data_IF_582849855162
#
_entry.id   IF_582849855162
#
_cell.length_a   1.000
_cell.length_b   1.000
_cell.length_c   1.000
_cell.angle_alpha   90.00
_cell.angle_beta   90.00
_cell.angle_gamma   90.00
#
_symmetry.space_group_name_H-M   'P 1'
#
loop_
_entity.id
_entity.type
_entity.pdbx_description
1 polymer ?
#
# COMPACT_ATOMS: atom_id res chain seq x y z
N UNK A 1 17.45 -7.95 -3.49
CA UNK A 1 17.25 -9.39 -4.58
C UNK A 1 16.43 -8.79 -5.62
N UNK A 2 15.29 -8.09 -5.35
CA UNK A 2 14.64 -7.36 -7.10
C UNK A 2 15.65 -6.56 -7.49
N UNK A 3 16.64 -4.89 -7.25
CA UNK A 3 17.09 -4.61 -7.81
C UNK A 3 17.88 -5.07 -8.59
N UNK A 4 18.68 -6.23 -8.26
CA UNK A 4 19.76 -7.05 -9.56
C UNK A 4 19.17 -7.72 -10.91
N UNK A 5 17.60 -7.86 -10.39
CA UNK A 5 16.63 -8.84 -11.39
C UNK A 5 16.05 -7.49 -12.27
N UNK A 6 16.34 -5.93 -12.01
CA UNK A 6 15.90 -5.00 -12.82
C UNK A 6 16.85 -4.59 -13.95
N UNK A 7 18.25 -4.86 -13.49
CA UNK A 7 19.50 -4.66 -14.55
C UNK A 7 19.25 -5.87 -15.15
N UNK A 8 18.61 -6.89 -15.47
CA UNK A 8 18.51 -7.88 -16.33
C UNK A 8 17.24 -7.64 -17.50
N UNK A 9 16.47 -6.23 -17.21
CA UNK A 9 15.12 -6.46 -17.75
C UNK A 9 15.75 -6.08 -19.49
N UNK A 10 16.66 -5.21 -19.87
CA UNK A 10 17.01 -4.69 -20.67
C UNK A 10 17.44 -5.79 -22.32
N UNK A 11 17.80 -6.68 -21.26
CA UNK A 11 18.30 -7.99 -22.37
C UNK A 11 17.16 -9.16 -22.46
N UNK A 12 15.90 -8.98 -21.85
CA UNK A 12 14.38 -9.37 -22.42
C UNK A 12 13.66 -8.75 -23.56
N UNK A 13 14.28 -7.99 -24.16
CA UNK A 13 14.50 -7.24 -25.20
C UNK A 13 14.72 -7.61 -26.63
N UNK A 14 16.21 -8.44 -26.29
CA UNK A 14 16.60 -9.54 -26.87
C UNK A 14 15.69 -10.83 -27.71
N UNK A 15 14.75 -11.27 -27.16
CA UNK A 15 14.02 -12.24 -26.74
C UNK A 15 12.58 -11.83 -26.93
N UNK A 16 11.93 -10.91 -27.74
CA UNK A 16 11.10 -9.90 -28.14
C UNK A 16 9.86 -10.05 -27.07
N UNK A 17 10.40 -9.63 -26.06
CA UNK A 17 9.32 -9.64 -24.87
C UNK A 17 9.05 -7.74 -24.41
N UNK A 18 8.60 -7.32 -23.64
CA UNK A 18 8.33 -6.28 -24.06
C UNK A 18 8.69 -5.79 -22.76
N UNK A 19 9.96 -5.35 -22.27
CA UNK A 19 10.75 -5.25 -20.87
C UNK A 19 10.03 -4.68 -20.06
N UNK A 20 9.32 -3.13 -20.38
CA UNK A 20 8.48 -2.49 -19.81
C UNK A 20 7.53 -3.01 -18.54
N UNK A 21 7.08 -4.20 -19.22
CA UNK A 21 5.66 -4.59 -18.94
C UNK A 21 6.17 -5.64 -17.59
N UNK A 22 7.55 -5.96 -17.62
CA UNK A 22 8.16 -6.76 -16.39
C UNK A 22 8.92 -5.69 -15.41
N UNK A 23 9.61 -4.80 -16.47
CA UNK A 23 9.65 -3.61 -15.19
C UNK A 23 9.10 -2.49 -14.29
N UNK A 24 7.88 -2.81 -15.17
CA UNK A 24 6.46 -2.29 -14.04
C UNK A 24 6.80 -3.29 -13.01
N UNK A 25 6.27 -4.15 -12.37
CA UNK A 25 6.34 -5.44 -11.41
C UNK A 25 7.79 -5.11 -10.07
N UNK A 26 9.20 -4.56 -11.46
CA UNK A 26 10.32 -5.16 -10.60
C UNK A 26 10.00 -4.11 -9.59
N UNK A 27 10.39 -2.76 -10.42
CA UNK A 27 10.11 -1.57 -9.66
C UNK A 27 9.34 -1.23 -8.87
N UNK A 28 7.64 -1.83 -8.65
CA UNK A 28 6.99 -1.44 -7.62
C UNK A 28 7.42 -2.66 -6.44
N UNK A 29 7.91 -3.81 -7.34
CA UNK A 29 8.49 -4.50 -5.60
C UNK A 29 10.01 -3.77 -5.09
N UNK A 30 10.71 -3.16 -6.02
CA UNK A 30 11.39 -2.68 -5.30
C UNK A 30 11.80 -1.53 -4.08
N UNK A 31 10.66 -0.49 -5.12
CA UNK A 31 9.90 0.51 -4.02
C UNK A 31 9.23 0.23 -2.79
N UNK A 32 8.12 -0.94 -2.78
CA UNK A 32 7.71 -1.40 -1.85
C UNK A 32 8.86 -2.06 -0.64
N UNK A 33 10.09 -2.55 -1.07
CA UNK A 33 10.94 -2.69 -0.51
C UNK A 33 11.96 -1.78 0.40
N UNK A 34 12.28 -0.56 -0.03
CA UNK A 34 12.56 0.73 0.47
C UNK A 34 11.42 1.39 0.81
N UNK A 35 9.89 0.92 0.95
CA UNK A 35 8.82 1.65 1.87
C UNK A 35 9.25 0.63 3.36
N UNK A 36 9.11 -0.35 3.43
CA UNK A 36 9.45 -1.46 4.16
C UNK A 36 10.46 -1.22 5.37
N UNK A 37 11.53 -0.44 4.66
CA UNK A 37 12.92 -0.28 5.43
C UNK A 37 12.40 1.47 6.04
N UNK A 38 11.69 2.33 5.47
CA UNK A 38 11.39 3.66 5.64
C UNK A 38 10.72 3.40 7.12
N UNK A 39 9.37 1.91 7.12
CA UNK A 39 8.43 2.15 8.23
C UNK A 39 9.55 1.23 9.40
N UNK A 40 10.55 0.72 9.40
CA UNK A 40 11.13 0.16 10.27
C UNK A 40 11.85 1.72 10.97
N UNK A 41 12.27 2.80 9.99
CA UNK A 41 12.71 3.69 10.84
C UNK A 41 11.70 4.65 11.70
N UNK A 42 10.82 4.42 11.02
CA UNK A 42 8.93 5.04 11.75
C UNK A 42 9.29 4.24 12.78
N UNK A 43 9.17 3.16 13.11
CA UNK A 43 9.05 2.72 14.39
C UNK A 43 10.28 3.00 15.67
N UNK A 44 11.32 3.49 14.74
CA UNK A 44 12.75 4.03 15.89
C UNK A 44 12.35 5.00 15.92
N UNK A 45 11.75 6.03 14.79
CA UNK A 45 11.13 7.24 15.54
C UNK A 45 10.39 7.05 16.90
N UNK A 46 9.44 6.89 16.56
CA UNK A 46 8.56 6.40 17.35
C UNK A 46 8.76 5.67 19.26
N UNK A 47 9.46 4.77 18.97
CA UNK A 47 10.32 4.69 20.30
C UNK A 47 11.18 5.15 20.86
N UNK A 48 11.85 6.10 20.01
CA UNK A 48 12.90 7.00 20.37
C UNK A 48 12.35 8.20 21.15
N UNK A 49 11.12 8.88 20.71
CA UNK A 49 10.21 9.72 21.18
C UNK A 49 9.15 9.17 22.23
N UNK A 50 9.45 7.77 23.01
CA UNK A 50 8.45 7.21 24.08
C UNK A 50 9.69 7.72 25.25
N UNK A 51 10.77 7.43 24.66
CA UNK A 51 12.03 7.48 25.36
C UNK A 51 12.83 8.65 25.60
N UNK A 52 11.97 9.42 25.16
CA UNK A 52 12.29 11.19 25.11
C UNK A 52 14.26 11.37 24.92
N UNK A 53 14.12 10.21 23.73
CA UNK A 53 15.75 10.65 22.71
C UNK A 53 15.42 11.72 21.69
N UNK A 54 15.81 12.54 21.80
CA UNK A 54 15.65 13.82 20.72
C UNK A 54 16.18 13.42 19.58
N UNK A 55 17.37 13.04 19.89
CA UNK A 55 18.45 13.04 18.85
C UNK A 55 18.40 11.93 18.06
N UNK A 56 18.04 11.21 18.58
CA UNK A 56 17.68 9.37 17.99
C UNK A 56 16.60 9.51 17.04
N UNK A 57 15.18 9.99 17.76
CA UNK A 57 14.10 10.75 17.09
C UNK A 57 14.69 11.55 15.76
N UNK A 58 15.20 12.13 15.57
CA UNK A 58 15.55 13.64 14.52
C UNK A 58 16.47 12.02 13.68
N UNK A 59 17.50 11.36 13.63
CA UNK A 59 18.03 10.68 12.76
C UNK A 59 16.84 9.74 12.33
N UNK A 60 16.22 9.07 13.06
CA UNK A 60 15.25 8.13 12.51
C UNK A 60 14.29 8.33 11.66
N UNK A 61 13.80 9.92 11.70
CA UNK A 61 12.97 10.75 11.34
C UNK A 61 13.67 10.79 9.62
N UNK A 62 14.86 11.49 9.83
CA UNK A 62 15.90 11.56 8.65
C UNK A 62 15.97 10.04 7.75
N UNK A 63 16.26 9.23 8.21
CA UNK A 63 16.55 8.21 7.58
C UNK A 63 15.65 7.48 7.04
N UNK A 64 13.90 7.76 7.75
CA UNK A 64 12.44 7.17 7.07
C UNK A 64 12.06 8.25 5.64
N UNK A 65 12.85 9.15 5.76
CA UNK A 65 12.16 10.75 4.71
C UNK A 65 13.37 9.58 3.15
N UNK A 66 14.91 9.77 3.29
CA UNK A 66 15.84 8.96 2.78
C UNK A 66 14.60 7.87 2.31
N UNK A 67 14.50 6.98 3.03
CA UNK A 67 14.30 5.76 2.56
C UNK A 67 12.75 5.94 1.55
N UNK A 68 11.47 6.72 2.21
CA UNK A 68 10.94 7.40 1.38
C UNK A 68 11.23 7.77 0.02
N UNK A 69 12.20 8.95 -0.04
CA UNK A 69 12.20 9.54 -1.49
C UNK A 69 13.10 7.99 -2.45
N UNK A 70 13.48 7.34 -2.01
CA UNK A 70 14.19 6.48 -2.22
C UNK A 70 13.19 5.25 -2.91
N UNK A 71 11.80 4.97 -2.31
CA UNK A 71 10.88 4.44 -2.71
C UNK A 71 10.25 4.98 -3.66
N UNK A 72 9.75 6.40 -3.75
CA UNK A 72 9.17 7.31 -4.93
C UNK A 72 10.10 7.17 -5.75
N UNK A 73 11.33 7.45 -6.14
CA UNK A 73 12.02 7.50 -7.03
C UNK A 73 11.98 6.01 -8.41
N UNK A 74 11.65 4.91 -7.06
CA UNK A 74 11.71 3.17 -7.70
C UNK A 74 10.05 3.54 -8.42
N UNK A 75 9.49 3.58 -7.48
CA UNK A 75 7.91 3.64 -7.86
C UNK A 75 7.62 4.61 -9.29
N UNK A 76 8.30 5.71 -9.11
CA UNK A 76 7.97 6.80 -10.07
C UNK A 76 8.57 5.56 -11.53
N UNK A 77 9.95 5.08 -11.22
CA UNK A 77 10.38 4.72 -12.69
C UNK A 77 9.86 3.37 -13.28
N UNK A 78 8.74 2.48 -12.38
CA UNK A 78 7.72 1.56 -12.74
C UNK A 78 6.52 1.99 -13.18
N UNK A 79 6.30 3.61 -12.75
CA UNK A 79 4.97 4.04 -13.57
C UNK A 79 5.49 4.77 -14.91
N UNK A 80 6.66 4.84 -14.57
CA UNK A 80 7.30 5.75 -16.24
C UNK A 80 7.37 4.70 -17.18
N UNK A 81 7.62 3.49 -16.66
CA UNK A 81 7.54 1.98 -17.78
C UNK A 81 6.20 1.57 -17.97
N UNK A 82 5.27 2.08 -17.24
CA UNK A 82 3.79 1.89 -17.84
C UNK A 82 3.30 2.66 -18.92
N UNK A 83 3.91 3.91 -18.63
CA UNK A 83 3.36 4.77 -19.85
C UNK A 83 4.21 4.58 -20.86
N UNK A 84 5.19 4.17 -21.14
CA UNK A 84 5.54 3.19 -22.36
C UNK A 84 5.11 1.92 -22.71
N UNK A 85 4.92 0.95 -21.44
CA UNK A 85 4.20 -0.18 -22.20
C UNK A 85 2.68 0.11 -22.36
N UNK A 86 2.11 0.98 -22.38
CA UNK A 86 0.59 1.49 -22.39
C UNK A 86 0.72 2.98 -22.78
N UNK A 87 0.92 3.19 -24.21
CA UNK A 87 0.80 4.89 -24.30
C UNK A 87 -0.59 5.43 -24.43
N UNK A 88 -0.63 6.61 -23.47
CA UNK A 88 -1.71 7.53 -23.48
C UNK A 88 -2.77 7.45 -25.01
N UNK A 89 -3.85 7.15 -24.97
CA UNK A 89 -4.17 7.09 -26.33
C UNK A 89 -5.29 8.91 -26.08
N UNK A 90 -4.97 9.55 -27.85
CA UNK A 90 -5.47 10.78 -27.83
C UNK A 90 -7.09 10.40 -27.09
N UNK A 91 -8.03 11.72 -26.57
CA UNK A 91 -9.06 11.85 -26.05
C UNK A 91 -9.23 11.14 -24.48
N UNK A 92 -8.23 10.90 -23.67
CA UNK A 92 -8.22 10.06 -22.29
C UNK A 92 -9.03 8.96 -22.60
N UNK A 93 -8.55 7.64 -23.59
CA UNK A 93 -9.52 6.52 -23.72
C UNK A 93 -8.73 5.91 -23.11
N UNK A 94 -8.94 4.86 -22.49
CA UNK A 94 -8.85 3.53 -21.50
C UNK A 94 -7.73 2.32 -23.04
N UNK A 95 -6.90 2.46 -22.04
CA UNK A 95 -5.98 1.19 -23.42
C UNK A 95 -6.91 -0.08 -23.62
N UNK A 96 -6.47 -0.54 -24.87
CA UNK A 96 -7.25 -2.12 -25.08
C UNK A 96 -6.51 -3.39 -24.37
N UNK A 97 -6.80 -4.00 -23.60
CA UNK A 97 -6.25 -5.32 -22.84
C UNK A 97 -6.50 -6.24 -23.64
N UNK A 98 -4.97 -7.16 -23.70
CA UNK A 98 -5.45 -8.25 -24.44
C UNK A 98 -5.83 -9.33 -23.91
N UNK A 99 -5.48 -9.60 -22.36
CA UNK A 99 -5.45 -10.92 -21.27
C UNK A 99 -5.69 -9.92 -20.00
N UNK A 100 -6.03 -10.23 -19.10
CA UNK A 100 -5.48 -10.59 -17.99
C UNK A 100 -3.92 -10.56 -17.21
N UNK A 101 -3.45 -10.55 -17.97
CA UNK A 101 -1.55 -9.93 -17.35
C UNK A 101 -1.48 -8.66 -17.55
N UNK A 102 -2.13 -8.07 -18.83
CA UNK A 102 -2.16 -6.51 -19.41
C UNK A 102 -2.75 -5.91 -18.33
N UNK A 103 -4.25 -6.07 -18.20
CA UNK A 103 -5.03 -5.49 -16.62
C UNK A 103 -3.95 -5.27 -15.42
N UNK A 104 -3.52 -6.71 -15.07
CA UNK A 104 -2.48 -7.08 -14.03
C UNK A 104 -1.38 -5.76 -13.68
N UNK A 105 -0.65 -5.12 -14.96
CA UNK A 105 0.49 -4.67 -15.44
C UNK A 105 0.31 -3.04 -15.43
N UNK A 106 -1.05 -3.14 -15.53
CA UNK A 106 -1.78 -2.00 -15.43
C UNK A 106 -2.06 -1.73 -14.15
N UNK A 107 -2.51 -2.15 -13.30
CA UNK A 107 -3.08 -2.31 -12.07
C UNK A 107 -1.48 -1.72 -11.24
N UNK A 108 -0.93 -2.92 -11.41
CA UNK A 108 0.38 -2.68 -10.58
C UNK A 108 1.71 -1.24 -10.93
N UNK A 109 1.46 -1.19 -12.14
CA UNK A 109 2.00 0.33 -12.53
C UNK A 109 0.84 1.60 -12.54
N UNK A 110 -0.07 1.41 -11.99
CA UNK A 110 -1.05 2.55 -11.26
C UNK A 110 -0.75 2.72 -10.05
N UNK A 111 -0.37 1.68 -9.03
CA UNK A 111 -0.17 1.60 -7.50
C UNK A 111 1.49 1.86 -7.77
N UNK A 112 2.36 2.00 -8.97
CA UNK A 112 3.63 2.39 -8.41
C UNK A 112 3.56 4.15 -9.02
N UNK A 113 2.65 4.40 -9.92
CA UNK A 113 2.35 5.90 -9.45
C UNK A 113 1.48 6.46 -8.17
N UNK A 114 0.64 6.16 -8.02
CA UNK A 114 0.15 6.35 -6.71
C UNK A 114 1.01 6.52 -5.29
N UNK A 115 1.66 5.37 -5.09
CA UNK A 115 3.14 5.59 -4.25
C UNK A 115 4.00 6.31 -4.26
N UNK A 116 4.28 6.61 -5.66
CA UNK A 116 5.35 7.48 -5.89
C UNK A 116 5.18 8.93 -5.27
N UNK A 117 3.51 9.03 -5.89
CA UNK A 117 3.40 10.47 -5.32
C UNK A 117 2.95 11.03 -3.79
N UNK A 118 2.69 9.66 -2.93
CA UNK A 118 2.14 9.36 -1.22
C UNK A 118 3.67 9.67 -0.81
N UNK A 119 4.69 8.79 -1.29
CA UNK A 119 6.05 8.60 -0.75
C UNK A 119 6.87 9.63 -1.04
N UNK A 120 6.75 10.54 -2.31
CA UNK A 120 7.66 11.86 -1.98
C UNK A 120 6.90 12.82 -1.07
N UNK A 121 5.74 12.92 -1.35
CA UNK A 121 4.79 14.09 -0.64
C UNK A 121 5.52 13.78 1.19
N UNK A 122 5.22 12.24 1.49
CA UNK A 122 5.77 11.47 2.87
C UNK A 122 7.70 11.93 3.26
N UNK A 123 7.93 12.07 1.77
CA UNK A 123 9.54 12.65 2.34
C UNK A 123 9.86 14.03 1.47
N UNK A 124 8.91 14.63 1.95
CA UNK A 124 9.19 16.17 1.95
C UNK A 124 8.96 16.84 0.49
N UNK A 125 9.12 16.00 -0.79
CA UNK A 125 8.74 16.46 -2.28
C UNK A 125 10.15 16.13 -2.35
N UNK A 126 11.55 15.37 -2.08
CA UNK A 126 12.60 15.43 -2.80
C UNK A 126 12.90 14.59 -3.62
N UNK A 127 12.31 13.84 -3.59
CA UNK A 127 12.01 13.38 -5.34
C UNK A 127 11.57 13.81 -6.72
N UNK A 128 10.90 14.84 -6.37
CA UNK A 128 10.44 15.63 -7.53
C UNK A 128 9.17 15.11 -8.01
N UNK A 129 8.66 14.24 -7.82
CA UNK A 129 7.59 13.26 -8.81
C UNK A 129 5.96 14.33 -8.80
N UNK A 130 5.91 14.63 -9.97
CA UNK A 130 4.77 15.30 -10.72
C UNK A 130 3.20 14.84 -10.01
N UNK A 131 2.87 15.87 -9.31
CA UNK A 131 1.37 15.60 -8.70
C UNK A 131 0.26 15.35 -9.52
N UNK A 132 0.19 15.38 -11.05
CA UNK A 132 -0.68 15.39 -12.18
C UNK A 132 -0.88 13.92 -12.00
N UNK A 133 0.34 12.92 -12.16
CA UNK A 133 0.45 11.40 -11.64
C UNK A 133 -0.61 11.10 -11.09
N UNK A 134 -1.46 11.38 -10.15
CA UNK A 134 -2.23 11.26 -8.87
C UNK A 134 -3.70 11.22 -9.86
N UNK A 135 -3.94 12.77 -10.72
CA UNK A 135 -5.08 12.46 -11.31
C UNK A 135 -5.13 11.72 -12.72
N UNK A 136 -3.88 10.99 -13.21
CA UNK A 136 -3.53 10.31 -14.16
C UNK A 136 -4.06 8.40 -13.92
N UNK A 137 -3.46 8.03 -12.67
CA UNK A 137 -3.54 6.96 -11.85
C UNK A 137 -4.97 7.01 -11.46
N UNK A 138 -5.89 7.95 -11.30
CA UNK A 138 -7.02 7.90 -10.74
C UNK A 138 -8.04 7.50 -11.71
N UNK A 139 -7.70 7.92 -12.88
CA UNK A 139 -8.64 8.31 -14.37
C UNK A 139 -7.91 6.48 -14.67
N UNK A 140 -6.89 6.05 -14.60
CA UNK A 140 -6.00 4.96 -15.40
C UNK A 140 -6.71 3.55 -14.71
N UNK A 141 -7.32 4.27 -13.10
CA UNK A 141 -7.94 2.94 -12.28
C UNK A 141 -9.05 2.90 -12.90
N UNK A 142 -10.25 3.53 -13.24
CA UNK A 142 -11.34 4.01 -14.26
C UNK A 142 -11.15 2.78 -15.14
N UNK A 143 -10.13 2.55 -15.69
CA UNK A 143 -9.87 1.84 -17.10
C UNK A 143 -10.23 -0.06 -17.23
N UNK A 144 -10.11 0.11 -15.47
CA UNK A 144 -10.34 -1.60 -14.42
C UNK A 144 -11.62 -1.71 -14.77
N UNK A 145 -12.22 -3.21 -14.72
CA UNK A 145 -13.91 -3.75 -14.35
C UNK A 145 -13.19 -4.20 -12.43
N UNK A 146 -14.28 -3.08 -12.29
CA UNK A 146 -14.07 -3.27 -10.51
C UNK A 146 -13.95 -4.70 -9.78
N UNK A 147 -15.49 -5.11 -10.48
CA UNK A 147 -15.46 -6.63 -9.59
C UNK A 147 -14.59 -6.97 -9.78
N UNK A 148 -14.17 -7.46 -11.07
CA UNK A 148 -13.08 -8.49 -11.55
C UNK A 148 -11.64 -8.24 -10.63
N UNK A 149 -11.43 -7.00 -10.90
CA UNK A 149 -10.27 -6.49 -9.57
C UNK A 149 -10.52 -6.35 -8.60
N UNK A 150 -12.07 -6.73 -7.85
CA UNK A 150 -11.42 -7.15 -6.28
C UNK A 150 -11.75 -5.75 -5.71
N UNK A 151 -12.74 -4.91 -5.85
CA UNK A 151 -12.77 -3.47 -5.41
C UNK A 151 -11.92 -2.69 -5.75
N UNK A 152 -10.11 -3.03 -5.98
CA UNK A 152 -8.94 -2.18 -5.90
C UNK A 152 -9.21 -1.16 -6.28
N UNK A 153 -9.33 -0.92 -8.15
CA UNK A 153 -9.19 0.42 -9.05
C UNK A 153 -10.42 1.22 -8.03
N UNK A 154 -11.94 1.10 -7.34
CA UNK A 154 -12.57 2.09 -6.65
C UNK A 154 -11.77 2.10 -5.32
N UNK A 155 -10.67 1.49 -4.91
CA UNK A 155 -10.01 1.73 -3.58
C UNK A 155 -8.69 2.57 -4.18
N UNK A 156 -8.36 2.72 -5.06
CA UNK A 156 -7.28 3.63 -5.60
C UNK A 156 -8.09 4.64 -6.20
N UNK A 157 -9.28 4.66 -6.40
CA UNK A 157 -9.83 6.27 -7.15
C UNK A 157 -9.87 7.06 -5.26
N UNK A 158 -10.53 5.82 -4.43
CA UNK A 158 -10.78 6.85 -3.24
C UNK A 158 -9.77 7.41 -2.50
N UNK A 159 -8.60 6.62 -2.21
CA UNK A 159 -6.73 7.54 -1.82
C UNK A 159 -6.68 8.35 -2.80
N UNK A 160 -7.06 8.20 -4.03
CA UNK A 160 -6.66 9.69 -4.79
C UNK A 160 -7.47 11.26 -4.38
N UNK A 161 -9.18 10.90 -3.80
CA UNK A 161 -9.99 11.91 -3.54
C UNK A 161 -9.83 12.58 -1.97
N UNK A 162 -9.22 11.75 -1.54
CA UNK A 162 -8.97 11.42 -0.21
C UNK A 162 -7.77 12.51 -0.23
N UNK A 163 -6.72 12.10 -0.70
CA UNK A 163 -5.49 12.79 -0.62
C UNK A 163 -5.19 14.21 -1.44
N UNK A 164 -6.36 13.91 -2.22
CA UNK A 164 -6.39 15.49 -2.98
C UNK A 164 -7.90 15.60 -3.67
N UNK A 165 -8.48 16.07 -2.66
CA UNK A 165 -9.69 16.60 -2.28
C UNK A 165 -10.34 17.47 -3.57
N UNK A 166 -9.52 18.22 -3.73
CA UNK A 166 -9.85 18.98 -5.24
C UNK A 166 -10.09 18.88 -6.48
N UNK A 167 -9.81 17.33 -6.50
CA UNK A 167 -9.64 16.23 -7.83
C UNK A 167 -11.35 15.50 -7.58
N UNK A 168 -11.61 15.25 -6.73
CA UNK A 168 -12.74 14.65 -6.05
C UNK A 168 -14.31 15.33 -6.90
N UNK A 169 -15.07 14.10 -7.89
CA UNK A 169 -16.28 14.96 -8.21
C UNK A 169 -17.30 15.01 -7.05
N UNK A 170 -18.35 15.97 -7.35
CA UNK A 170 -18.72 16.81 -6.34
C UNK A 170 -19.91 15.53 -5.56
N UNK A 171 -20.70 14.45 -6.39
CA UNK A 171 -21.47 13.73 -6.03
C UNK A 171 -21.31 12.72 -5.75
N UNK A 172 -19.35 12.35 -5.21
CA UNK A 172 -19.58 11.17 -4.64
C UNK A 172 -18.64 11.39 -3.41
N UNK A 173 -18.87 10.59 -2.52
CA UNK A 173 -18.60 9.90 -1.31
C UNK A 173 -16.93 9.05 -1.22
N UNK A 174 -16.14 9.85 -0.89
CA UNK A 174 -14.59 8.35 -1.67
C UNK A 174 -14.74 7.57 -0.29
N UNK A 175 -15.37 7.52 0.76
CA UNK A 175 -15.28 6.54 2.03
C UNK A 175 -16.16 5.79 1.80
N UNK A 176 -17.35 6.01 1.37
CA UNK A 176 -18.72 5.21 0.77
C UNK A 176 -17.99 4.07 -0.31
N UNK A 177 -17.29 5.03 -1.50
CA UNK A 177 -16.86 3.91 -2.46
C UNK A 177 -15.71 3.07 -2.06
N UNK A 178 -14.91 3.45 -0.99
CA UNK A 178 -13.61 2.28 -0.33
C UNK A 178 -14.68 1.39 0.28
N UNK A 179 -15.60 1.71 1.32
CA UNK A 179 -16.08 0.48 2.08
C UNK A 179 -16.76 -0.39 1.20
N UNK A 180 -17.63 -0.04 -0.21
CA UNK A 180 -17.79 -0.99 -1.33
C UNK A 180 -17.03 -1.47 -1.84
N UNK A 181 -16.04 -1.19 -2.35
CA UNK A 181 -14.63 -1.48 -2.58
C UNK A 181 -14.41 -2.33 -1.57
N UNK A 182 -13.98 -2.70 -0.34
CA UNK A 182 -13.77 -3.38 0.56
C UNK A 182 -14.94 -4.89 0.57
N UNK A 183 -15.82 -4.30 0.67
CA UNK A 183 -17.27 -5.58 0.49
C UNK A 183 -16.77 -6.27 -1.02
N UNK A 184 -16.94 -5.68 -1.87
CA UNK A 184 -17.04 -6.60 -3.14
C UNK A 184 -15.09 -7.26 -3.27
N UNK A 185 -14.32 -7.08 -2.44
CA UNK A 185 -13.18 -8.17 -2.47
C UNK A 185 -13.27 -8.77 -1.05
N UNK A 186 -13.77 -9.21 -0.19
CA UNK A 186 -14.27 -9.46 0.92
C UNK A 186 -15.09 -11.34 0.36
N UNK A 187 -16.07 -10.88 -0.43
CA UNK A 187 -17.12 -11.62 -1.22
C UNK A 187 -16.65 -12.61 -2.05
N UNK A 188 -15.50 -11.91 -2.73
CA UNK A 188 -14.62 -12.76 -3.43
C UNK A 188 -12.92 -13.56 -2.72
N UNK A 189 -12.68 -13.27 -1.36
CA UNK A 189 -11.96 -13.98 -0.40
C UNK A 189 -10.53 -13.08 -0.50
N UNK A 190 -10.89 -11.47 -1.38
CA UNK A 190 -9.98 -10.70 -1.42
C UNK A 190 -9.57 -10.41 -0.66
N UNK A 191 -8.37 -9.81 -0.06
CA UNK A 191 -8.39 -8.37 1.14
C UNK A 191 -8.06 -7.10 0.77
N UNK A 192 -6.92 -6.80 -0.60
CA UNK A 192 -6.52 -6.20 -0.87
C UNK A 192 -7.07 -4.01 -0.42
N UNK A 193 -8.34 -4.39 -0.45
CA UNK A 193 -8.92 -3.18 -0.31
C UNK A 193 -9.16 -2.64 1.25
N UNK A 194 -8.67 -3.86 2.32
CA UNK A 194 -8.80 -3.61 3.28
C UNK A 194 -7.47 -2.40 3.62
N UNK A 195 -6.40 -3.26 3.24
CA UNK A 195 -5.00 -2.59 3.23
C UNK A 195 -4.86 -1.61 2.62
N UNK A 196 -5.80 -0.67 1.59
CA UNK A 196 -5.98 0.80 1.09
C UNK A 196 -6.65 1.03 1.81
N UNK A 197 -7.91 0.91 2.38
CA UNK A 197 -8.38 1.79 3.25
C UNK A 197 -8.08 2.02 5.22
N UNK A 198 -6.82 0.99 5.33
CA UNK A 198 -6.15 1.14 6.98
C UNK A 198 -5.02 1.90 6.57
N UNK A 199 -4.82 2.36 5.30
CA UNK A 199 -3.72 3.57 4.91
C UNK A 199 -4.78 5.05 4.80
N UNK A 200 -5.36 4.59 4.00
CA UNK A 200 -6.36 5.63 4.22
C UNK A 200 -6.98 6.47 5.45
N UNK A 201 -7.33 5.45 6.24
CA UNK A 201 -7.28 5.83 7.96
C UNK A 201 -6.22 6.38 8.37
N UNK A 202 -5.25 5.85 8.37
CA UNK A 202 -4.14 6.42 8.73
C UNK A 202 -3.74 7.67 8.61
N UNK A 203 -3.85 8.31 7.33
CA UNK A 203 -3.88 9.70 7.03
C UNK A 203 -4.97 10.06 7.35
N UNK A 204 -5.94 9.62 7.73
CA UNK A 204 -7.29 10.80 8.40
C UNK A 204 -7.27 10.63 10.03
N UNK A 205 -6.57 9.93 10.76
CA UNK A 205 -6.16 9.77 12.18
C UNK A 205 -7.48 9.07 12.81
N UNK A 206 -8.16 8.26 11.75
CA UNK A 206 -8.88 7.42 12.64
C UNK A 206 -8.52 5.98 13.19
N UNK A 207 -8.18 6.00 14.14
CA UNK A 207 -7.98 4.99 14.71
C UNK A 207 -8.73 3.67 15.07
N UNK A 208 -9.84 4.12 15.42
CA UNK A 208 -10.93 3.34 15.84
C UNK A 208 -11.46 2.68 14.45
N UNK A 209 -11.64 3.32 13.63
CA UNK A 209 -11.52 2.70 11.75
C UNK A 209 -10.33 1.60 11.63
N UNK A 210 -9.23 2.27 11.71
CA UNK A 210 -7.89 1.00 11.68
C UNK A 210 -8.12 -0.11 12.15
N UNK A 211 -8.29 0.14 13.39
CA UNK A 211 -8.56 -0.98 14.26
C UNK A 211 -10.10 -1.95 14.02
N UNK A 212 -11.09 -1.36 14.15
CA UNK A 212 -12.13 -2.48 13.27
C UNK A 212 -11.08 -2.96 12.13
N UNK A 213 -10.47 -2.24 11.08
CA UNK A 213 -10.34 -3.17 9.97
C UNK A 213 -10.08 -4.19 10.16
N UNK A 214 -8.59 -4.24 10.63
CA UNK A 214 -7.71 -5.60 11.28
C UNK A 214 -8.29 -6.33 12.32
N UNK A 215 -9.06 -5.94 12.97
CA UNK A 215 -10.29 -6.94 13.88
C UNK A 215 -11.13 -7.42 12.72
N UNK A 216 -11.67 -6.98 11.84
CA UNK A 216 -12.40 -7.78 10.76
C UNK A 216 -11.57 -8.71 9.98
N UNK A 217 -10.44 -8.26 9.21
CA UNK A 217 -9.39 -8.66 9.09
C UNK A 217 -9.49 -10.07 8.88
N UNK A 218 -8.77 -10.51 10.48
CA UNK A 218 -8.70 -11.46 11.38
C UNK A 218 -9.51 -12.72 11.82
N UNK A 219 -10.77 -11.65 11.96
CA UNK A 219 -12.12 -12.61 12.57
C UNK A 219 -12.62 -12.87 10.90
N UNK A 220 -12.68 -12.61 9.90
CA UNK A 220 -13.51 -12.89 9.04
C UNK A 220 -13.26 -14.16 8.04
N UNK A 221 -11.37 -14.44 8.56
CA UNK A 221 -10.62 -15.36 7.79
C UNK A 221 -11.41 -16.86 7.95
N UNK A 222 -12.22 -17.41 9.09
CA UNK A 222 -12.58 -18.75 9.06
C UNK A 222 -13.82 -19.09 8.65
N UNK A 223 -14.59 -17.75 8.26
CA UNK A 223 -15.94 -17.81 7.36
C UNK A 223 -15.71 -17.54 6.31
N UNK A 224 -14.76 -16.83 5.93
CA UNK A 224 -14.21 -15.93 4.52
C UNK A 224 -13.25 -16.46 4.17
N UNK A 225 -12.96 -17.61 3.50
CA UNK A 225 -11.77 -18.41 3.38
C UNK A 225 -10.91 -17.62 2.00
N UNK A 226 -9.45 -17.07 2.25
CA UNK A 226 -9.07 -16.16 0.91
C UNK A 226 -8.82 -17.33 -0.34
N UNK A 227 -8.86 -16.53 -1.76
CA UNK A 227 -9.24 -16.71 -2.92
C UNK A 227 -7.98 -17.82 -3.03
N UNK A 228 -8.65 -19.74 -3.40
CA UNK A 228 -7.07 -20.09 -3.74
C UNK A 228 -6.17 -20.09 -4.99
N UNK A 229 -6.32 -19.37 -5.70
CA UNK A 229 -5.59 -18.54 -6.77
C UNK A 229 -4.81 -17.46 -6.64
N UNK A 230 -5.28 -16.64 -5.91
CA UNK A 230 -4.26 -15.56 -5.13
C UNK A 230 -3.99 -15.41 -3.44
N UNK A 231 -3.34 -16.56 -3.07
CA UNK A 231 -3.15 -17.19 -1.97
C UNK A 231 -2.10 -15.83 -1.01
N UNK A 232 -1.30 -15.69 -2.24
CA UNK A 232 -0.08 -14.75 -1.97
C UNK A 232 -0.32 -13.46 -1.85
N UNK A 233 -1.44 -12.86 -2.12
CA UNK A 233 -2.07 -11.39 -2.68
C UNK A 233 -2.64 -11.58 -0.96
N UNK A 234 -3.41 -12.65 -0.28
CA UNK A 234 -3.59 -12.27 1.16
C UNK A 234 -2.78 -12.62 2.34
N UNK A 235 -1.10 -13.14 1.62
CA UNK A 235 -0.23 -13.29 2.76
C UNK A 235 0.50 -11.42 2.49
N UNK A 236 0.48 -10.98 1.51
CA UNK A 236 0.66 -9.40 1.22
C UNK A 236 0.08 -8.83 1.97
N UNK A 237 -1.89 -8.32 1.97
CA UNK A 237 -2.21 -8.29 3.11
C UNK A 237 -1.96 -8.30 4.65
N UNK A 238 -1.83 -9.23 4.87
CA UNK A 238 -1.60 -9.60 6.40
C UNK A 238 -0.08 -9.02 6.85
N UNK A 239 0.75 -9.01 5.61
CA UNK A 239 1.86 -8.08 6.36
C UNK A 239 1.69 -6.73 6.26
N UNK A 240 0.83 -6.18 5.22
CA UNK A 240 0.73 -4.78 5.44
C UNK A 240 -0.45 -4.58 6.39
N UNK A 241 -0.68 -4.71 7.03
CA UNK A 241 -1.59 -5.07 8.14
C UNK A 241 -1.21 -5.38 9.32
N UNK A 242 -0.22 -5.77 9.70
CA UNK A 242 0.81 -6.13 10.77
C UNK A 242 1.63 -5.10 10.74
N UNK A 243 2.45 -4.26 9.54
CA UNK A 243 2.98 -2.78 9.68
C UNK A 243 2.12 -1.95 10.37
N UNK A 244 1.19 -1.74 9.88
CA UNK A 244 -0.11 -0.98 10.34
C UNK A 244 -0.11 -0.68 11.57
N UNK A 245 -0.46 -2.12 12.40
CA UNK A 245 -0.81 -2.67 13.68
C UNK A 245 0.24 -2.53 14.81
N UNK A 246 1.70 -2.58 13.87
CA UNK A 246 3.13 -2.19 14.46
C UNK A 246 2.95 -0.79 14.70
N UNK A 247 2.93 -0.09 13.74
CA UNK A 247 2.55 1.45 13.83
C UNK A 247 1.76 1.96 14.89
N UNK A 248 0.23 1.39 15.27
CA UNK A 248 -0.26 1.51 15.88
C UNK A 248 0.25 1.30 17.75
N UNK A 249 0.60 0.32 17.50
CA UNK A 249 0.93 -0.58 19.48
C UNK A 249 2.48 0.70 19.35
N UNK A 250 3.34 0.78 18.41
CA UNK A 250 4.53 1.41 18.76
C UNK A 250 4.07 2.68 19.21
N UNK A 251 3.19 3.43 18.28
CA UNK A 251 2.70 4.83 18.96
C UNK A 251 2.39 5.18 19.87
N UNK A 252 1.38 4.00 20.43
CA UNK A 252 0.86 4.31 21.63
C UNK A 252 1.50 3.65 22.97
N UNK A 253 2.30 2.82 22.99
CA UNK A 253 2.95 1.76 23.96
C UNK A 253 4.56 2.19 23.81
N UNK A 254 4.92 2.47 22.88
CA UNK A 254 6.30 1.94 22.76
C UNK A 254 7.11 0.96 22.01
N UNK A 255 6.44 0.11 21.75
CA UNK A 255 6.10 -1.37 21.50
C UNK A 255 5.79 -1.64 20.14
N UNK A 256 6.10 -2.92 19.44
CA UNK A 256 5.41 -3.22 18.12
C UNK A 256 4.13 -3.78 18.95
N UNK A 257 2.66 -4.59 17.99
CA UNK A 257 2.27 -5.33 17.87
C UNK A 257 2.88 -6.95 18.55
N UNK A 258 2.62 -7.32 20.13
CA UNK A 258 2.38 -8.49 20.36
C UNK A 258 3.04 -10.21 19.76
N UNK A 259 3.88 -11.03 19.53
CA UNK A 259 3.47 -12.05 18.42
C UNK A 259 2.04 -12.96 18.47
N UNK A 260 1.52 -12.88 17.35
CA UNK A 260 0.38 -13.56 17.51
C UNK A 260 -0.98 -12.63 17.96
N UNK A 261 -0.31 -11.45 18.17
CA UNK A 261 -1.41 -10.15 18.60
C UNK A 261 -2.30 -9.45 17.47
N UNK A 262 -2.09 -9.74 15.92
CA UNK A 262 -2.68 -9.21 14.92
C UNK A 262 -4.03 -9.44 15.59
N UNK A 263 -4.94 -8.25 15.51
CA UNK A 263 -6.37 -7.90 15.39
C UNK A 263 -6.79 -7.56 17.28
N UNK A 264 -5.52 -7.37 18.10
CA UNK A 264 -5.59 -6.83 19.61
C UNK A 264 -5.03 -5.37 19.49
N UNK A 265 -5.88 -4.92 20.64
CA UNK A 265 -4.81 -3.66 20.58
C UNK A 265 -4.79 -3.23 22.18
N UNK A 266 -4.04 -2.60 22.41
CA UNK A 266 -3.30 -1.81 24.15
C UNK A 266 -4.67 -1.63 25.14
N UNK A 267 -5.76 -0.72 24.37
CA UNK A 267 -6.60 -0.92 25.06
C UNK A 267 -8.22 -1.33 24.97
N UNK A 268 -7.92 -3.13 24.65
CA UNK A 268 -8.80 -3.90 24.48
C UNK A 268 -8.90 -4.06 25.77
N UNK A 269 -10.56 -3.95 26.44
CA UNK A 269 -10.87 -4.24 27.53
C UNK A 269 -10.17 -6.00 28.29
N UNK A 270 -9.21 -5.86 29.54
CA UNK A 270 -9.01 -7.09 30.05
C UNK A 270 -9.74 -8.29 29.86
N UNK A 271 -9.24 -9.08 28.77
CA UNK A 271 -9.94 -10.43 28.63
C UNK A 271 -9.09 -11.37 29.53
N UNK A 272 -9.15 -11.63 30.69
CA UNK A 272 -7.91 -12.30 31.71
C UNK A 272 -8.13 -13.77 31.51
N UNK A 273 -7.17 -13.88 30.15
CA UNK A 273 -6.35 -14.99 30.71
C UNK A 273 -5.08 -14.66 30.52
N UNK A 274 -4.09 -14.34 31.76
CA UNK A 274 -2.72 -13.73 31.69
C UNK A 274 -2.07 -15.44 31.91
N UNK A 275 -1.54 -15.61 30.83
CA UNK A 275 -0.75 -16.39 30.79
C UNK A 275 0.30 -14.88 30.24
N UNK A 276 1.08 -14.99 31.16
CA UNK A 276 2.12 -13.89 30.85
C UNK A 276 3.23 -15.00 29.63
N UNK A 277 3.10 -14.55 28.48
CA UNK A 277 3.75 -15.55 27.31
C UNK A 277 5.46 -14.91 27.76
N UNK A 278 5.50 -15.57 28.24
CA UNK A 278 7.28 -15.53 28.16
C UNK A 278 8.33 -15.42 27.41
N UNK A 279 7.43 -15.72 25.86
CA UNK A 279 7.66 -15.54 24.74
C UNK A 279 8.19 -13.71 24.15
N UNK A 280 7.17 -12.87 24.82
CA UNK A 280 7.24 -11.76 25.04
C UNK A 280 8.90 -11.14 25.47
N UNK A 281 9.44 -11.79 25.92
CA UNK A 281 10.64 -11.36 26.33
C UNK A 281 11.83 -11.94 25.73
N UNK A 282 11.95 -12.38 24.70
CA UNK A 282 12.96 -13.62 23.75
C UNK A 282 13.21 -12.48 22.51
#
# INVERSE_FOLDING_TARGET
MAEALTLLVPSLSQINASPYKLAVILDFLSGSCAEFKAREEELRYLRAIHAKNVAEAQDARIQQKRYLNLAAQRQLKGYLNLELAYPELPGNKCPQFANWNDEFYWLVGLMDGLQAVLNDLASEGSANVPLDISLKVGRGASCLDNAQWWGVPDAIQAAIWVSFPANKPETIEPLLVLDKAMQTGLQQGMRLAQVVAAKIYIGLGDAERIKAIIRDNVNTRSSMPANPHFLFLDKVVTIQLQAVSDYMWTEATGKRTPIAGLGTFWDDPDTKTDTVDIIDIL
#
